data_IF_010598044355
#
_entry.id   IF_010598044355
#
_cell.length_a   1.000
_cell.length_b   1.000
_cell.length_c   1.000
_cell.angle_alpha   90.00
_cell.angle_beta   90.00
_cell.angle_gamma   90.00
#
_symmetry.space_group_name_H-M   'P 1'
#
loop_
_entity.id
_entity.type
_entity.pdbx_description
1 polymer ?
#
# COMPACT_ATOMS: atom_id res chain seq x y z
N UNK A 1 -6.14 -7.96 3.75
CA UNK A 1 -6.23 -6.70 2.59
C UNK A 1 -5.22 -5.95 2.16
N UNK A 2 -4.54 -6.18 1.23
CA UNK A 2 -3.33 -5.05 1.00
C UNK A 2 -4.38 -3.94 0.15
N UNK A 3 -4.92 -3.12 0.37
CA UNK A 3 -6.24 -2.51 -0.07
C UNK A 3 -4.87 -1.29 -0.80
N UNK A 4 -3.82 -1.46 0.04
CA UNK A 4 -3.10 0.33 -0.49
C UNK A 4 -2.46 -0.31 -1.84
N UNK A 5 -1.87 -1.40 -2.33
CA UNK A 5 -1.40 -2.48 -3.49
C UNK A 5 -2.80 -2.21 -4.49
N UNK A 6 -3.82 -2.90 -3.94
CA UNK A 6 -4.52 -3.62 -5.05
C UNK A 6 -4.47 -2.63 -6.40
N UNK A 7 -4.84 -0.94 -6.72
CA UNK A 7 -4.73 -0.55 -7.68
C UNK A 7 -3.84 -1.02 -8.80
N UNK A 8 -2.72 -1.35 -8.18
CA UNK A 8 -1.15 -1.07 -8.67
C UNK A 8 -0.50 -2.77 -9.26
N UNK A 9 -2.34 -3.58 -8.40
CA UNK A 9 -2.06 -5.13 -9.10
C UNK A 9 -2.95 -5.41 -10.01
N UNK A 10 -4.17 -4.79 -9.89
CA UNK A 10 -4.60 -4.89 -10.91
C UNK A 10 -4.73 -3.97 -12.14
N UNK A 11 -4.38 -4.68 -13.36
CA UNK A 11 -4.26 -3.67 -14.32
C UNK A 11 -4.95 -2.50 -14.90
N UNK A 12 -6.23 -2.40 -14.26
CA UNK A 12 -7.26 -1.34 -14.48
C UNK A 12 -6.78 -0.16 -13.76
N UNK A 13 -6.22 0.60 -14.97
CA UNK A 13 -5.86 2.27 -14.92
C UNK A 13 -6.78 3.15 -14.82
N UNK A 14 -7.93 3.01 -14.80
CA UNK A 14 -9.10 3.68 -14.82
C UNK A 14 -9.74 4.18 -13.40
N UNK A 15 -9.35 3.14 -12.62
CA UNK A 15 -9.90 3.41 -10.91
C UNK A 15 -9.60 4.22 -10.44
N UNK A 16 -10.28 5.37 -9.84
CA UNK A 16 -9.88 6.54 -8.38
C UNK A 16 -9.25 5.28 -7.86
N UNK A 17 -7.98 5.95 -7.04
CA UNK A 17 -7.70 5.59 -5.64
C UNK A 17 -6.70 6.55 -4.80
N UNK A 18 -6.98 6.24 -3.53
CA UNK A 18 -6.63 6.57 -2.44
C UNK A 18 -5.05 7.27 -2.83
N UNK A 19 -4.79 9.36 -3.21
CA UNK A 19 -3.65 9.40 -3.56
C UNK A 19 -2.93 9.57 -2.35
N UNK A 20 -3.10 9.29 -0.71
CA UNK A 20 -2.60 9.19 0.68
C UNK A 20 -2.21 7.54 0.66
N UNK A 21 -2.34 6.69 0.11
CA UNK A 21 -1.73 5.23 -0.05
C UNK A 21 -0.21 5.51 -0.19
N UNK A 22 0.50 4.22 0.74
CA UNK A 22 1.60 3.99 0.93
C UNK A 22 2.55 4.17 -0.50
N UNK A 23 2.02 3.23 -1.21
CA UNK A 23 2.72 3.52 -2.93
C UNK A 23 2.81 5.35 -3.09
N UNK A 24 1.64 5.63 -2.93
CA UNK A 24 1.81 7.20 -3.49
C UNK A 24 2.65 7.92 -2.44
N UNK A 25 2.36 7.69 -1.43
CA UNK A 25 3.66 8.53 -0.63
C UNK A 25 4.90 8.24 -0.42
N UNK A 26 5.58 6.74 -0.36
CA UNK A 26 6.66 6.57 -0.53
C UNK A 26 7.26 7.22 -1.74
N UNK A 27 6.19 7.46 -2.99
CA UNK A 27 6.53 8.18 -4.08
C UNK A 27 7.29 9.29 -4.19
N UNK A 28 6.49 10.16 -3.29
CA UNK A 28 6.58 11.70 -2.85
C UNK A 28 7.36 11.58 -2.36
N UNK A 29 8.09 10.95 -1.37
CA UNK A 29 9.30 11.23 -0.64
C UNK A 29 10.88 10.99 -1.88
N UNK A 30 10.51 10.01 -2.72
CA UNK A 30 11.01 9.70 -3.82
C UNK A 30 11.50 10.95 -4.43
N UNK A 31 10.38 11.39 -5.06
CA UNK A 31 9.82 12.40 -6.42
C UNK A 31 8.82 13.16 -5.97
N UNK A 32 9.16 14.36 -5.50
CA UNK A 32 7.71 15.51 -5.11
C UNK A 32 7.70 16.15 -6.46
N UNK A 33 8.16 15.45 -7.49
CA UNK A 33 7.07 16.52 -8.84
C UNK A 33 5.90 15.58 -9.26
N UNK A 34 5.31 14.38 -8.95
CA UNK A 34 4.27 14.09 -8.64
C UNK A 34 3.15 14.66 -8.22
N UNK A 35 3.40 15.71 -7.11
CA UNK A 35 2.65 16.91 -5.94
C UNK A 35 2.00 17.71 -7.32
N UNK A 36 2.27 17.80 -8.35
CA UNK A 36 2.00 18.97 -9.63
C UNK A 36 0.74 18.06 -10.18
N UNK A 37 0.40 17.02 -9.99
CA UNK A 37 -0.77 16.46 -10.38
C UNK A 37 -1.71 16.39 -9.23
N UNK A 38 -1.07 15.74 -8.01
CA UNK A 38 -1.78 15.17 -7.10
C UNK A 38 -2.84 16.32 -6.14
N UNK A 39 -1.69 17.29 -6.32
CA UNK A 39 -1.97 18.77 -5.68
C UNK A 39 -3.52 19.73 -6.84
N UNK A 40 -3.61 18.95 -7.66
CA UNK A 40 -4.93 19.69 -8.17
C UNK A 40 -6.34 18.92 -8.12
N UNK A 41 -6.05 17.59 -7.12
CA UNK A 41 -7.41 16.80 -5.72
C UNK A 41 -7.80 18.50 -5.26
N UNK A 42 -6.74 19.14 -4.17
CA UNK A 42 -7.57 19.99 -3.82
C UNK A 42 -8.18 21.50 -3.66
N UNK A 43 -8.06 21.23 -5.40
CA UNK A 43 -9.24 21.80 -5.70
C UNK A 43 -10.78 21.05 -5.89
N UNK A 44 -10.34 19.93 -6.24
CA UNK A 44 -11.14 19.25 -6.52
C UNK A 44 -10.74 17.57 -6.79
N UNK A 45 -11.16 16.60 -6.43
CA UNK A 45 -10.97 14.84 -6.87
C UNK A 45 -10.58 14.82 -8.15
N UNK A 46 -11.70 15.59 -8.66
CA UNK A 46 -12.04 14.84 -10.77
C UNK A 46 -10.46 15.84 -11.41
N UNK A 47 -10.07 16.59 -10.77
CA UNK A 47 -9.43 17.68 -11.37
C UNK A 47 -7.67 16.28 -11.54
N UNK A 48 -7.67 15.38 -10.62
CA UNK A 48 -6.24 14.65 -10.69
C UNK A 48 -6.13 13.51 -11.84
N UNK A 49 -5.47 13.65 -13.03
CA UNK A 49 -5.19 12.44 -13.74
C UNK A 49 -4.96 11.27 -13.03
N UNK A 50 -5.78 10.81 -12.72
CA UNK A 50 -4.67 8.95 -11.62
C UNK A 50 -4.70 8.64 -12.43
N UNK A 51 -4.66 8.20 -13.99
CA UNK A 51 -4.22 7.40 -14.91
C UNK A 51 -2.67 7.93 -15.14
N UNK A 52 -2.51 8.95 -15.26
CA UNK A 52 -0.99 9.94 -14.99
C UNK A 52 -0.21 9.46 -13.32
N UNK A 53 -0.66 9.61 -12.22
CA UNK A 53 -0.45 9.27 -11.33
C UNK A 53 0.19 7.89 -11.05
N UNK A 54 -1.13 7.10 -11.66
CA UNK A 54 -0.80 5.40 -11.67
C UNK A 54 0.67 5.23 -12.13
N UNK A 55 1.05 6.09 -13.50
CA UNK A 55 1.92 5.46 -14.42
C UNK A 55 3.32 6.19 -13.91
N UNK A 56 3.23 7.38 -12.99
CA UNK A 56 4.47 7.91 -12.15
C UNK A 56 4.67 6.24 -11.17
N UNK A 57 3.94 6.24 -9.75
CA UNK A 57 4.47 5.40 -9.16
C UNK A 57 4.92 4.40 -9.72
N UNK A 58 4.12 3.67 -10.22
CA UNK A 58 4.48 2.63 -11.07
C UNK A 58 5.94 1.97 -11.49
N UNK A 59 6.41 3.83 -12.08
CA UNK A 59 7.89 3.51 -12.42
C UNK A 59 8.68 3.77 -11.09
N UNK A 60 8.13 4.22 -10.10
CA UNK A 60 9.03 4.07 -8.94
C UNK A 60 8.86 3.04 -7.81
N UNK A 61 9.74 3.45 -6.70
CA UNK A 61 10.38 2.47 -5.80
C UNK A 61 8.70 2.57 -4.74
N UNK A 62 8.21 3.14 -4.62
CA UNK A 62 6.33 3.20 -3.86
C UNK A 62 5.70 1.80 -3.95
N UNK A 63 5.68 1.13 -4.48
CA UNK A 63 5.38 -0.25 -4.90
C UNK A 63 6.15 -1.54 -3.70
N UNK A 64 7.51 -1.36 -4.20
CA UNK A 64 8.47 -2.43 -3.53
C UNK A 64 8.45 -1.72 -1.99
N UNK A 65 8.67 -0.45 -1.80
CA UNK A 65 8.61 -0.15 -0.38
C UNK A 65 7.62 -0.35 0.77
N UNK A 66 6.17 -0.01 -0.29
CA UNK A 66 4.73 -0.69 0.17
C UNK A 66 5.11 -2.06 0.46
N UNK A 67 5.70 -3.47 -0.46
CA UNK A 67 5.43 -4.66 -0.06
C UNK A 67 6.34 -4.80 1.09
N UNK A 68 7.78 -4.09 1.47
CA UNK A 68 8.65 -4.56 2.24
C UNK A 68 8.41 -3.47 3.61
N UNK A 69 7.31 -2.41 4.16
CA UNK A 69 6.32 -2.23 4.89
C UNK A 69 5.40 -3.12 5.24
N UNK A 70 4.47 -3.68 4.53
CA UNK A 70 3.79 -4.94 5.02
C UNK A 70 4.71 -5.70 5.70
N UNK A 71 5.42 -6.08 4.62
CA UNK A 71 6.10 -7.80 5.60
C UNK A 71 6.87 -7.13 6.75
N UNK A 72 7.61 -5.92 7.10
CA UNK A 72 7.70 -5.70 8.38
C UNK A 72 6.89 -5.55 9.61
N UNK A 73 5.71 -4.69 9.41
CA UNK A 73 4.39 -5.07 9.81
C UNK A 73 3.89 -6.37 10.24
N UNK A 74 3.95 -7.16 9.48
CA UNK A 74 3.45 -8.96 9.44
C UNK A 74 4.23 -9.76 10.68
N UNK A 75 5.92 -9.19 10.23
CA UNK A 75 7.19 -10.39 10.88
C UNK A 75 6.62 -9.32 12.75
N UNK A 76 6.37 -7.93 12.71
CA UNK A 76 6.49 -7.61 14.43
C UNK A 76 4.99 -7.94 14.86
N UNK A 77 3.85 -8.30 14.24
CA UNK A 77 2.42 -9.24 14.30
C UNK A 77 2.94 -10.59 14.89
N UNK A 78 3.80 -11.23 13.64
CA UNK A 78 3.87 -12.50 14.19
C UNK A 78 4.98 -12.54 15.73
N UNK A 79 5.69 -11.76 15.95
CA UNK A 79 6.44 -11.90 17.05
C UNK A 79 5.66 -11.30 18.12
N UNK A 80 4.87 -10.03 18.59
CA UNK A 80 3.73 -9.92 19.28
C UNK A 80 3.16 -11.45 19.82
N UNK A 81 2.63 -12.06 18.62
CA UNK A 81 1.91 -13.35 18.64
C UNK A 81 2.40 -14.38 19.61
N UNK A 82 4.01 -14.48 19.51
CA UNK A 82 4.61 -15.37 20.34
C UNK A 82 4.67 -15.42 21.45
N UNK A 83 4.32 -14.27 22.26
CA UNK A 83 4.11 -14.08 23.24
C UNK A 83 2.83 -14.77 24.32
N UNK A 84 2.35 -14.90 23.11
CA UNK A 84 0.91 -15.70 24.07
C UNK A 84 1.13 -16.84 23.60
N UNK A 85 0.53 -18.07 24.92
CA UNK A 85 0.31 -19.36 24.64
C UNK A 85 -0.01 -19.76 23.83
N UNK A 86 0.10 -21.12 23.55
CA UNK A 86 -0.42 -22.15 22.39
C UNK A 86 -1.77 -21.75 22.52
N UNK A 87 -2.89 -21.84 21.51
CA UNK A 87 -3.97 -21.62 21.62
C UNK A 87 -4.57 -21.80 19.92
N UNK A 88 -5.82 -22.36 20.02
CA UNK A 88 -6.51 -22.36 18.69
C UNK A 88 -6.55 -20.60 18.42
N UNK A 89 -7.07 -19.74 18.81
CA UNK A 89 -6.89 -18.48 18.87
C UNK A 89 -5.77 -17.76 18.69
N UNK A 90 -4.59 -18.04 18.92
CA UNK A 90 -3.36 -17.62 18.38
C UNK A 90 -2.82 -18.49 17.35
N UNK A 91 -3.38 -19.62 16.93
CA UNK A 91 -3.15 -20.44 15.37
C UNK A 91 -3.79 -19.35 14.28
N UNK A 92 -5.22 -19.27 14.82
CA UNK A 92 -5.99 -18.56 13.25
C UNK A 92 -5.53 -17.15 13.35
N UNK A 93 -4.99 -16.60 14.56
CA UNK A 93 -4.26 -15.07 14.31
C UNK A 93 -2.76 -15.30 13.16
N UNK A 94 -2.05 -16.02 13.69
CA UNK A 94 -1.17 -16.68 12.82
C UNK A 94 -1.40 -16.56 11.36
N UNK A 95 -2.28 -17.79 10.85
CA UNK A 95 -2.84 -18.08 9.42
C UNK A 95 -3.64 -16.79 8.77
N UNK A 96 -4.06 -15.74 9.76
CA UNK A 96 -4.42 -14.17 8.91
C UNK A 96 -3.44 -13.51 8.91
N UNK A 97 -2.31 -13.78 10.02
CA UNK A 97 -1.26 -12.67 9.70
C UNK A 97 -0.82 -12.94 8.38
N UNK A 98 -0.48 -14.45 8.43
CA UNK A 98 0.56 -15.07 6.89
C UNK A 98 0.03 -14.73 5.68
N UNK A 99 -1.57 -14.98 5.85
CA UNK A 99 -2.21 -14.63 4.84
C UNK A 99 -2.07 -13.32 4.12
N UNK A 100 -1.69 -12.23 5.14
CA UNK A 100 -1.32 -11.12 4.38
C UNK A 100 0.21 -10.90 4.34
N UNK A 101 0.84 -11.61 4.36
CA UNK A 101 2.39 -11.60 3.32
C UNK A 101 2.22 -12.42 1.77
N UNK A 102 1.18 -13.19 1.45
CA UNK A 102 1.41 -13.57 -0.16
C UNK A 102 1.06 -13.01 -1.09
N UNK A 103 1.25 -11.38 -0.88
CA UNK A 103 0.57 -11.01 -2.18
C UNK A 103 1.74 -9.75 -2.40
#
# INVERSE_FOLDING_TARGET
>A
ACLDLSPFIDKDRSTAFNLCSAPVMFHIEHDPSILIEVDKGLASVHNVDYVKVFDIVKKGPGIELTKQLQKNHSQKAMEMLSVFQDSDARTALSNIIAAMEDF
#
